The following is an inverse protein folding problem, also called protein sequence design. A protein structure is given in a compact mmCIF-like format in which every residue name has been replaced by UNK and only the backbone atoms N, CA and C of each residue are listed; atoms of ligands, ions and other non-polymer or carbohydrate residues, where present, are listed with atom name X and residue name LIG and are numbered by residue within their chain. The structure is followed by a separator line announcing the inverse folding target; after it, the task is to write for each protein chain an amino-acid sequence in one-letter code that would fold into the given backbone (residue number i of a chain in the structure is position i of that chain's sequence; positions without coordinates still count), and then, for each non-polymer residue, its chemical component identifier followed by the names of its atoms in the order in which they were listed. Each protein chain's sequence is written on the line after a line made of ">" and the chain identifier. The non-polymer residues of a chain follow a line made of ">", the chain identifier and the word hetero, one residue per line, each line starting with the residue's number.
data_IF_924311886965
#
_entry.id   IF_924311886965
#
_cell.length_a   1.000
_cell.length_b   1.000
_cell.length_c   1.000
_cell.angle_alpha   90.00
_cell.angle_beta   90.00
_cell.angle_gamma   90.00
#
_symmetry.space_group_name_H-M   'P 1'
#
loop_
_entity.id
_entity.type
_entity.pdbx_description
1 polymer ?
#
# COMPACT_ATOMS: atom_id res chain seq x y z
N UNK A 1 -33.63 56.71 30.93
CA UNK A 1 -32.32 55.97 31.66
C UNK A 1 -31.83 55.89 30.02
N UNK A 2 -30.46 56.32 30.21
CA UNK A 2 -29.21 56.81 29.21
C UNK A 2 -28.09 55.61 29.73
N UNK A 3 -28.14 54.69 28.50
CA UNK A 3 -26.65 53.99 28.90
C UNK A 3 -25.55 54.56 28.17
N UNK A 4 -24.55 55.29 28.75
CA UNK A 4 -23.83 55.53 28.21
C UNK A 4 -22.47 54.14 28.01
N UNK A 5 -22.54 54.40 26.88
CA UNK A 5 -21.18 52.95 26.29
C UNK A 5 -20.39 53.69 25.82
N UNK A 6 -19.64 53.67 26.62
CA UNK A 6 -17.85 53.95 26.39
C UNK A 6 -17.38 53.02 25.19
N UNK A 7 -17.03 53.41 24.28
CA UNK A 7 -15.65 52.76 23.23
C UNK A 7 -14.69 52.01 23.74
N UNK A 8 -14.73 50.76 24.09
CA UNK A 8 -13.66 50.43 24.52
C UNK A 8 -12.65 50.18 23.53
N UNK A 9 -11.65 50.71 23.66
CA UNK A 9 -10.95 50.41 22.04
C UNK A 9 -10.38 48.86 21.98
N UNK A 10 -10.70 48.50 21.32
CA UNK A 10 -10.48 46.54 21.03
C UNK A 10 -8.94 46.80 20.33
N UNK A 11 -8.18 46.91 20.92
CA UNK A 11 -6.59 46.38 20.48
C UNK A 11 -6.52 44.97 19.73
N UNK A 12 -6.38 45.48 18.38
CA UNK A 12 -6.50 43.46 17.19
C UNK A 12 -5.32 43.65 17.43
N UNK A 13 -4.12 43.78 17.99
CA UNK A 13 -3.01 43.18 18.19
C UNK A 13 -2.07 42.20 18.90
N UNK A 14 -3.19 41.50 19.31
CA UNK A 14 -2.78 40.08 20.05
C UNK A 14 -2.75 39.02 18.74
N UNK A 15 -1.49 39.32 18.80
CA UNK A 15 -0.80 38.35 17.46
C UNK A 15 0.22 37.23 18.11
N UNK A 16 -0.04 35.85 17.93
CA UNK A 16 0.47 34.95 19.05
C UNK A 16 1.92 34.91 19.29
N UNK A 17 2.06 35.14 20.63
CA UNK A 17 3.04 35.60 21.25
C UNK A 17 4.05 34.25 21.23
N UNK A 18 4.34 33.87 20.63
CA UNK A 18 5.51 32.41 20.64
C UNK A 18 6.38 32.05 21.25
N UNK A 19 6.22 32.07 22.44
CA UNK A 19 7.10 32.07 23.05
C UNK A 19 8.72 30.72 22.91
N UNK A 20 8.35 29.82 21.87
CA UNK A 20 9.17 28.88 21.77
C UNK A 20 9.81 28.98 20.37
N UNK A 21 10.34 30.37 19.88
CA UNK A 21 10.50 30.34 18.31
C UNK A 21 11.65 30.24 17.50
N UNK A 22 12.38 29.45 18.91
CA UNK A 22 13.85 28.72 18.39
C UNK A 22 13.64 27.20 18.32
N UNK A 23 12.77 27.02 19.38
CA UNK A 23 12.37 25.58 18.81
C UNK A 23 11.48 24.92 17.72
N UNK A 24 11.09 25.44 17.51
CA UNK A 24 9.91 25.57 16.14
C UNK A 24 10.55 25.39 15.08
N UNK A 25 11.77 26.30 15.08
CA UNK A 25 12.61 26.69 14.00
C UNK A 25 13.66 25.30 13.98
N UNK A 26 14.00 24.61 14.82
CA UNK A 26 14.68 22.67 14.74
C UNK A 26 13.78 21.93 14.70
N UNK A 27 12.52 22.13 15.41
CA UNK A 27 11.97 21.21 14.71
C UNK A 27 11.11 21.11 13.42
N UNK A 28 11.25 22.15 12.80
CA UNK A 28 11.24 22.46 11.37
C UNK A 28 12.45 21.76 10.60
N UNK A 29 13.07 22.05 11.32
CA UNK A 29 14.70 21.93 10.45
C UNK A 29 14.81 20.03 10.37
N UNK A 30 14.34 19.72 11.33
CA UNK A 30 14.83 18.28 11.74
C UNK A 30 13.03 17.31 11.04
N UNK A 31 11.96 17.92 10.96
CA UNK A 31 11.05 17.46 10.04
C UNK A 31 11.40 17.24 8.58
N UNK A 32 11.99 18.45 7.94
CA UNK A 32 12.83 18.49 6.89
C UNK A 32 13.75 17.52 6.23
N UNK A 33 14.41 17.48 7.39
CA UNK A 33 15.71 16.47 7.27
C UNK A 33 15.09 15.31 6.93
N UNK A 34 13.86 14.66 8.22
CA UNK A 34 13.26 13.28 8.33
C UNK A 34 12.89 12.72 6.97
N UNK A 35 11.98 14.20 6.31
CA UNK A 35 11.50 13.70 4.92
C UNK A 35 12.36 13.63 3.59
N UNK A 36 13.40 14.31 4.12
CA UNK A 36 14.63 14.26 2.85
C UNK A 36 15.12 13.32 2.96
N UNK A 37 15.32 12.32 3.80
CA UNK A 37 16.04 10.64 3.92
C UNK A 37 14.84 10.05 3.72
N UNK A 38 13.93 9.95 3.96
CA UNK A 38 12.57 8.95 3.80
C UNK A 38 12.69 9.19 2.37
N UNK A 39 12.56 10.31 1.46
CA UNK A 39 12.65 10.45 -0.02
C UNK A 39 13.43 10.05 -0.61
N UNK A 40 14.85 10.17 0.08
CA UNK A 40 16.37 9.71 -0.42
C UNK A 40 15.98 8.25 -0.68
N UNK A 41 15.42 7.78 0.55
CA UNK A 41 15.56 5.89 0.39
C UNK A 41 14.22 5.44 -0.15
N UNK A 42 12.85 6.30 -0.60
CA UNK A 42 11.82 6.14 -2.11
C UNK A 42 12.87 5.63 -2.91
N UNK A 43 13.27 7.25 -3.13
CA UNK A 43 14.42 7.19 -4.97
C UNK A 43 14.89 6.39 -5.32
N UNK A 44 15.85 5.63 -4.24
CA UNK A 44 16.60 4.74 -4.46
C UNK A 44 16.33 3.51 -4.34
N UNK A 45 14.48 2.96 -3.68
CA UNK A 45 14.02 2.09 -4.26
C UNK A 45 13.27 1.75 -5.46
N UNK A 46 12.60 3.16 -5.91
CA UNK A 46 12.15 2.88 -6.58
C UNK A 46 13.28 3.33 -8.45
N UNK A 47 13.91 4.13 -8.31
CA UNK A 47 14.77 4.81 -9.32
C UNK A 47 15.93 3.18 -9.39
N UNK A 48 16.65 3.20 -8.73
CA UNK A 48 17.65 2.44 -8.84
C UNK A 48 17.16 0.91 -8.64
N UNK A 49 16.31 0.49 -7.70
CA UNK A 49 15.88 -0.71 -7.51
C UNK A 49 14.83 -1.49 -8.42
N UNK A 50 14.17 -0.25 -8.53
CA UNK A 50 12.69 -0.76 -9.75
C UNK A 50 13.13 -1.42 -10.71
N UNK A 51 13.98 -1.65 -11.69
CA UNK A 51 14.13 -2.90 -12.90
C UNK A 51 14.43 -3.64 -12.12
N UNK A 52 15.48 -4.26 -11.29
CA UNK A 52 15.71 -5.32 -10.32
C UNK A 52 14.32 -6.04 -9.78
N UNK A 53 13.25 -5.35 -9.38
CA UNK A 53 12.70 -5.65 -8.46
C UNK A 53 10.90 -6.25 -9.29
N UNK A 54 11.01 -5.03 -10.72
CA UNK A 54 10.48 -5.65 -12.16
C UNK A 54 10.77 -6.72 -12.28
N UNK A 55 11.69 -6.87 -12.27
CA UNK A 55 12.39 -8.26 -13.39
C UNK A 55 11.89 -9.55 -12.24
N UNK A 56 11.95 -9.57 -11.08
CA UNK A 56 11.66 -10.63 -10.10
C UNK A 56 9.88 -10.96 -9.89
N UNK A 57 9.62 -9.75 -10.05
CA UNK A 57 8.34 -10.03 -10.09
C UNK A 57 7.41 -10.64 -11.55
N UNK A 58 8.15 -9.85 -12.56
CA UNK A 58 8.22 -11.13 -13.83
C UNK A 58 8.34 -12.62 -14.15
N UNK A 59 9.38 -12.93 -12.91
CA UNK A 59 9.88 -14.53 -12.84
C UNK A 59 8.65 -14.72 -12.00
N UNK A 60 7.75 -13.91 -10.61
CA UNK A 60 7.07 -15.08 -10.21
C UNK A 60 5.57 -14.67 -10.62
N UNK A 61 5.60 -14.36 -12.51
CA UNK A 61 4.35 -14.15 -13.06
C UNK A 61 3.57 -15.59 -13.53
N UNK A 62 4.49 -16.20 -14.28
CA UNK A 62 4.37 -17.96 -15.00
C UNK A 62 4.64 -18.91 -14.01
N UNK A 63 3.43 -19.34 -13.32
CA UNK A 63 3.62 -20.72 -12.73
C UNK A 63 3.04 -21.45 -13.64
N UNK A 64 3.77 -22.54 -14.10
CA UNK A 64 3.54 -23.53 -15.13
C UNK A 64 2.94 -24.83 -14.24
N UNK A 65 1.53 -24.40 -13.95
CA UNK A 65 0.60 -25.68 -13.34
C UNK A 65 0.65 -26.79 -14.88
N UNK A 66 0.94 -27.99 -15.06
CA UNK A 66 0.80 -28.92 -15.45
C UNK A 66 -0.49 -29.53 -15.39
N UNK A 67 -1.75 -28.78 -16.61
CA UNK A 67 -2.72 -29.61 -16.40
C UNK A 67 -2.70 -30.95 -16.82
N UNK A 68 -3.20 -31.98 -16.13
CA UNK A 68 -2.82 -33.51 -16.73
C UNK A 68 -4.09 -33.82 -18.04
N UNK A 69 -4.18 -34.24 -19.04
CA UNK A 69 -4.82 -34.55 -19.97
C UNK A 69 -5.59 -35.34 -19.16
N UNK A 70 -7.02 -35.34 -19.57
CA UNK A 70 -8.35 -36.02 -18.93
C UNK A 70 -8.30 -37.17 -19.61
N UNK A 71 -8.38 -38.48 -18.91
CA UNK A 71 -8.07 -39.93 -19.35
C UNK A 71 -9.38 -40.74 -19.94
N UNK A 72 -9.57 -41.15 -20.62
CA UNK A 72 -10.60 -41.55 -21.82
C UNK A 72 -11.12 -42.49 -21.18
N UNK A 73 -12.16 -42.48 -21.05
CA UNK A 73 -13.51 -43.04 -20.30
C UNK A 73 -13.10 -44.41 -20.95
N UNK A 74 -13.14 -45.29 -19.91
CA UNK A 74 -13.45 -46.68 -20.35
C UNK A 74 -14.91 -47.47 -20.30
N UNK A 75 -15.34 -47.53 -21.22
CA UNK A 75 -16.70 -49.06 -21.56
C UNK A 75 -16.43 -49.74 -21.55
N UNK A 76 -17.47 -50.49 -21.26
CA UNK A 76 -17.95 -51.97 -21.84
C UNK A 76 -18.36 -52.23 -23.54
N UNK A 77 -18.59 -53.40 -23.58
CA UNK A 77 -18.64 -54.26 -25.40
C UNK A 77 -19.91 -53.31 -25.28
N UNK A 78 -21.10 -53.21 -24.28
CA UNK A 78 -22.59 -52.38 -24.29
C UNK A 78 -22.54 -51.35 -24.37
N UNK A 79 -21.20 -50.51 -24.07
CA UNK A 79 -21.44 -48.89 -24.40
C UNK A 79 -21.60 -48.33 -22.83
N UNK A 80 -21.82 -49.30 -21.68
CA UNK A 80 -21.64 -48.64 -20.68
C UNK A 80 -20.24 -47.98 -20.08
N UNK A 81 -20.40 -47.07 -19.05
CA UNK A 81 -19.23 -46.11 -18.76
C UNK A 81 -18.65 -46.83 -17.56
N UNK A 82 -17.66 -47.74 -17.51
CA UNK A 82 -16.64 -48.58 -16.04
C UNK A 82 -16.02 -47.56 -15.40
N UNK A 83 -15.67 -46.23 -16.09
CA UNK A 83 -14.39 -45.24 -15.54
C UNK A 83 -14.02 -44.12 -16.14
N UNK A 84 -14.17 -42.91 -14.97
CA UNK A 84 -14.42 -41.75 -15.80
C UNK A 84 -13.47 -41.18 -15.03
N UNK A 85 -12.73 -39.89 -15.66
CA UNK A 85 -12.06 -39.02 -14.36
C UNK A 85 -12.44 -38.19 -14.52
N UNK A 86 -13.20 -37.82 -13.01
CA UNK A 86 -14.27 -36.37 -12.39
C UNK A 86 -13.13 -35.84 -11.36
N UNK A 87 -13.39 -33.86 -11.95
CA UNK A 87 -12.61 -33.46 -10.75
C UNK A 87 -13.05 -33.50 -9.56
N UNK A 88 -11.62 -33.62 -8.89
CA UNK A 88 -11.53 -33.61 -6.56
C UNK A 88 -11.15 -32.39 -6.79
N UNK A 89 -11.50 -31.79 -5.78
CA UNK A 89 -11.26 -30.11 -5.51
C UNK A 89 -10.72 -30.62 -4.46
N UNK A 90 -9.94 -30.13 -4.01
CA UNK A 90 -8.89 -30.20 -2.88
C UNK A 90 -8.72 -28.74 -2.43
N UNK A 91 -8.93 -28.75 -0.68
CA UNK A 91 -8.62 -27.15 -0.68
C UNK A 91 -7.50 -27.57 0.52
N UNK A 92 -6.46 -27.06 0.42
CA UNK A 92 -5.22 -26.99 1.24
C UNK A 92 -4.91 -25.70 2.09
N UNK A 93 -4.63 -25.81 3.22
CA UNK A 93 -4.29 -24.13 3.55
C UNK A 93 -2.73 -24.25 4.07
N UNK A 94 -1.90 -23.51 4.09
CA UNK A 94 -0.34 -23.67 4.35
C UNK A 94 -0.51 -22.56 5.65
#
# INVERSE_FOLDING_TARGET
>A
MRFATTPVPVSLDEGPRVPFAGQVRLLRLLTILLFLALGTRVWVLTVVRGPRYERQAARNRVRLEPTAPPRGAIVDRAGRLLATNRLAYRISLI
#
